data_IF_795935789400
#
_entry.id   IF_795935789400
#
_cell.length_a   1.000
_cell.length_b   1.000
_cell.length_c   1.000
_cell.angle_alpha   90.00
_cell.angle_beta   90.00
_cell.angle_gamma   90.00
#
_symmetry.space_group_name_H-M   'P 1'
#
loop_
_entity.id
_entity.type
_entity.pdbx_description
1 polymer ?
#
# COMPACT_ATOMS: atom_id res chain seq x y z
N UNK A 1 6.04 5.52 96.64
CA UNK A 1 5.35 6.54 96.50
C UNK A 1 4.95 5.87 94.79
N UNK A 2 3.59 5.58 94.68
CA UNK A 2 2.95 5.05 92.88
C UNK A 2 3.08 5.89 92.30
N UNK A 3 3.75 5.97 90.87
CA UNK A 3 3.47 6.60 89.60
C UNK A 3 2.73 5.86 88.82
N UNK A 4 1.03 6.25 88.34
CA UNK A 4 0.50 6.11 87.63
C UNK A 4 0.75 6.42 85.94
N UNK A 5 0.64 6.01 85.16
CA UNK A 5 0.42 6.13 84.18
C UNK A 5 0.11 7.16 83.20
N UNK A 6 0.05 7.33 81.86
CA UNK A 6 -0.59 7.63 80.74
C UNK A 6 -0.04 7.40 79.32
N UNK A 7 -0.72 6.63 78.49
CA UNK A 7 -0.70 6.07 77.74
C UNK A 7 -1.60 6.67 76.98
N UNK A 8 -1.36 7.78 75.73
CA UNK A 8 -2.22 8.38 74.66
C UNK A 8 -1.75 7.28 73.44
N UNK A 9 -2.97 6.70 72.73
CA UNK A 9 -2.88 6.18 72.17
C UNK A 9 -3.53 7.04 70.88
N UNK A 10 -2.41 7.21 69.96
CA UNK A 10 -2.87 8.20 69.15
C UNK A 10 -3.42 7.14 68.01
N UNK A 11 -4.95 7.22 67.79
CA UNK A 11 -5.43 6.85 66.46
C UNK A 11 -5.49 7.27 65.43
N UNK A 12 -3.64 7.05 64.79
CA UNK A 12 -4.15 7.57 63.32
C UNK A 12 -4.91 6.83 61.74
N UNK A 13 -6.43 7.79 61.83
CA UNK A 13 -6.78 7.19 61.12
C UNK A 13 -6.26 7.43 59.19
N UNK A 14 -6.05 5.91 59.17
CA UNK A 14 -5.16 5.56 57.49
C UNK A 14 -6.40 6.25 56.88
N UNK A 15 -6.67 7.32 56.69
CA UNK A 15 -8.32 7.26 55.35
C UNK A 15 -7.03 7.18 53.82
N UNK A 16 -7.28 5.38 53.73
CA UNK A 16 -6.77 5.49 52.11
C UNK A 16 -7.34 6.31 50.95
N UNK A 17 -7.13 7.07 50.69
CA UNK A 17 -7.45 7.94 49.58
C UNK A 17 -6.94 6.97 48.51
N UNK A 18 -8.44 5.80 47.96
CA UNK A 18 -8.25 5.81 46.52
C UNK A 18 -8.49 6.77 45.27
N UNK A 19 -7.31 7.12 45.45
CA UNK A 19 -7.31 8.28 44.48
C UNK A 19 -7.36 6.83 42.90
N UNK A 20 -8.32 7.34 42.72
CA UNK A 20 -8.98 6.70 41.56
C UNK A 20 -8.15 7.62 40.52
N UNK A 21 -7.39 6.89 39.22
CA UNK A 21 -6.70 7.27 38.77
C UNK A 21 -7.99 8.25 37.71
N UNK A 22 -7.63 9.22 37.64
CA UNK A 22 -8.66 10.24 36.45
C UNK A 22 -8.77 9.82 35.33
N UNK A 23 -9.81 8.86 34.54
CA UNK A 23 -9.70 8.63 32.85
C UNK A 23 -8.44 9.51 32.65
N UNK A 24 -7.42 9.59 31.98
CA UNK A 24 -7.35 10.18 31.02
C UNK A 24 -7.80 10.37 29.84
N UNK A 25 -8.01 11.77 29.27
CA UNK A 25 -8.51 12.04 28.12
C UNK A 25 -7.60 12.03 27.08
N UNK A 26 -7.69 12.08 25.57
CA UNK A 26 -7.08 12.67 24.42
C UNK A 26 -6.76 13.34 24.52
N UNK A 27 -8.05 14.85 24.60
CA UNK A 27 -7.54 16.42 25.13
C UNK A 27 -6.36 16.31 26.35
N UNK A 28 -6.34 15.20 27.12
CA UNK A 28 -5.10 15.64 28.20
C UNK A 28 -3.98 15.07 27.63
N UNK A 29 -4.11 14.07 26.73
CA UNK A 29 -3.50 13.92 26.00
C UNK A 29 -2.07 14.56 24.98
N UNK A 30 -3.45 15.21 24.34
CA UNK A 30 -2.51 16.24 23.06
C UNK A 30 -2.26 17.56 23.80
N UNK A 31 -2.18 17.91 25.27
CA UNK A 31 -1.67 19.02 25.88
C UNK A 31 0.00 17.76 26.20
N UNK A 32 0.22 16.65 26.42
CA UNK A 32 1.23 16.34 26.96
C UNK A 32 2.19 16.62 25.31
N UNK A 33 3.68 17.00 26.04
CA UNK A 33 4.39 17.13 24.47
C UNK A 33 4.97 15.85 24.14
N UNK A 34 5.54 15.83 22.95
CA UNK A 34 5.89 14.17 21.93
C UNK A 34 7.07 14.97 21.63
N UNK A 35 7.75 13.78 21.06
CA UNK A 35 9.12 13.78 20.47
C UNK A 35 9.16 13.82 18.75
N UNK A 36 10.17 13.79 18.09
CA UNK A 36 10.80 13.73 17.09
C UNK A 36 11.78 12.59 17.46
N UNK A 37 11.70 11.23 17.20
CA UNK A 37 12.36 9.60 16.98
C UNK A 37 13.54 9.47 15.57
N UNK A 38 14.22 9.18 15.82
CA UNK A 38 14.97 8.75 14.15
C UNK A 38 14.44 7.32 14.33
N UNK A 39 14.39 7.22 13.19
CA UNK A 39 14.08 5.73 12.84
C UNK A 39 15.20 4.78 12.59
N UNK A 40 15.10 3.29 12.20
CA UNK A 40 16.17 2.53 11.72
C UNK A 40 16.46 2.88 10.56
N UNK A 41 18.35 3.06 10.77
CA UNK A 41 19.00 3.09 9.32
C UNK A 41 17.82 2.09 8.32
N UNK A 42 17.58 2.72 7.17
CA UNK A 42 16.89 2.42 6.11
C UNK A 42 17.54 1.60 5.42
N UNK A 43 16.92 0.88 4.71
CA UNK A 43 17.29 -0.02 3.37
C UNK A 43 17.59 1.11 2.06
N UNK A 44 19.21 0.42 1.92
CA UNK A 44 19.94 0.91 0.70
C UNK A 44 20.01 -0.23 -0.71
N UNK A 45 19.57 -1.15 -0.34
CA UNK A 45 19.23 -2.26 -1.43
C UNK A 45 19.05 -2.14 -2.73
N UNK A 46 20.42 -2.23 -3.31
CA UNK A 46 20.84 -2.16 -4.98
C UNK A 46 21.24 -0.36 -5.27
N UNK A 47 21.26 0.17 -4.59
CA UNK A 47 20.88 1.64 -4.86
C UNK A 47 22.69 1.98 -5.23
N UNK A 48 23.21 2.76 -6.43
CA UNK A 48 24.61 3.05 -6.89
C UNK A 48 24.69 4.03 -5.84
N UNK A 49 26.14 4.22 -5.55
CA UNK A 49 26.31 5.14 -4.45
C UNK A 49 26.13 6.57 -5.19
N UNK A 50 26.03 7.03 -5.75
CA UNK A 50 26.23 8.26 -6.96
C UNK A 50 24.63 8.74 -6.58
N UNK A 51 23.80 7.45 -6.61
CA UNK A 51 22.21 8.31 -6.45
C UNK A 51 21.71 8.24 -5.43
N UNK A 52 22.53 7.19 -4.08
CA UNK A 52 22.41 7.21 -2.52
C UNK A 52 22.24 8.51 -2.30
N UNK A 53 23.50 9.00 -2.54
CA UNK A 53 23.72 10.17 -1.61
C UNK A 53 23.15 11.21 -2.19
N UNK A 54 22.38 11.61 -3.69
CA UNK A 54 21.39 12.72 -3.94
C UNK A 54 19.87 12.28 -3.43
N UNK A 55 19.48 10.84 -3.06
CA UNK A 55 18.66 10.28 -2.93
C UNK A 55 18.71 11.22 -1.37
N UNK A 56 19.44 10.97 -0.53
CA UNK A 56 19.65 11.22 1.32
C UNK A 56 19.48 12.48 1.17
N UNK A 57 20.01 13.11 -0.02
CA UNK A 57 19.99 15.06 0.26
C UNK A 57 18.76 15.02 0.05
N UNK A 58 18.15 14.36 -1.19
CA UNK A 58 16.03 14.23 -1.09
C UNK A 58 15.15 14.56 0.04
N UNK A 59 15.71 13.48 0.52
CA UNK A 59 15.31 13.07 2.22
C UNK A 59 14.93 13.79 3.22
N UNK A 60 16.45 14.23 3.34
CA UNK A 60 16.88 15.46 4.59
C UNK A 60 16.34 16.72 3.98
N UNK A 61 15.60 17.27 2.99
CA UNK A 61 15.36 18.58 2.20
C UNK A 61 13.96 18.05 2.45
N UNK A 62 13.32 16.78 2.52
CA UNK A 62 11.90 17.00 3.07
C UNK A 62 11.71 16.79 4.35
N UNK A 63 12.07 16.21 5.41
CA UNK A 63 12.36 15.95 7.04
C UNK A 63 12.76 17.48 7.01
N UNK A 64 13.79 17.86 7.19
CA UNK A 64 14.03 18.73 7.99
C UNK A 64 13.36 19.59 7.92
N UNK A 65 12.97 20.15 6.95
CA UNK A 65 11.61 21.82 6.92
C UNK A 65 10.47 21.36 7.59
N UNK A 66 9.80 19.86 7.62
CA UNK A 66 8.71 19.44 8.44
C UNK A 66 9.07 19.83 9.89
N UNK A 67 10.23 19.01 10.38
CA UNK A 67 10.72 19.06 11.81
C UNK A 67 10.42 20.47 12.24
N UNK A 68 11.10 21.81 11.32
CA UNK A 68 11.46 23.00 11.43
C UNK A 68 9.54 23.35 11.98
N UNK A 69 8.85 23.69 11.35
CA UNK A 69 7.93 24.07 11.15
C UNK A 69 6.76 23.36 12.53
N UNK A 70 6.75 21.80 12.39
CA UNK A 70 6.23 20.99 13.60
C UNK A 70 7.08 20.86 14.36
N UNK A 71 7.61 22.09 15.13
CA UNK A 71 8.68 21.46 16.32
C UNK A 71 8.36 20.68 17.33
N UNK A 72 7.17 20.64 18.00
CA UNK A 72 6.55 20.02 19.11
C UNK A 72 5.58 19.26 19.10
N UNK A 73 5.41 18.26 18.39
CA UNK A 73 4.72 17.29 18.25
C UNK A 73 3.81 17.02 19.63
N UNK A 74 2.40 17.15 19.34
CA UNK A 74 1.55 16.65 21.21
C UNK A 74 0.47 15.69 20.96
N UNK A 75 1.13 14.85 22.03
CA UNK A 75 0.17 13.75 22.25
C UNK A 75 0.60 12.30 21.72
N UNK A 76 1.55 12.69 21.05
CA UNK A 76 1.80 11.85 19.81
C UNK A 76 3.70 11.88 19.69
N UNK A 77 4.57 10.46 19.58
CA UNK A 77 5.94 10.29 19.15
C UNK A 77 5.83 10.05 17.55
N UNK A 78 6.38 11.11 16.91
CA UNK A 78 6.92 11.07 15.13
C UNK A 78 8.17 10.34 15.06
N UNK A 79 8.17 8.97 14.36
CA UNK A 79 9.51 8.20 14.04
C UNK A 79 9.59 8.30 12.54
N UNK A 80 10.73 9.04 12.56
CA UNK A 80 11.00 9.53 11.07
C UNK A 80 12.08 8.80 10.37
N UNK A 81 12.21 8.78 8.98
CA UNK A 81 13.42 8.33 8.44
C UNK A 81 13.22 8.47 6.99
N UNK A 82 14.21 7.80 6.24
CA UNK A 82 13.97 7.42 4.53
C UNK A 82 14.49 6.51 4.34
N UNK A 83 13.81 5.58 3.65
CA UNK A 83 14.53 4.93 2.76
C UNK A 83 14.36 4.64 1.06
N UNK A 84 15.92 3.87 0.72
CA UNK A 84 15.93 4.11 -0.75
C UNK A 84 16.31 2.60 -1.29
N UNK A 85 15.43 2.21 -2.52
CA UNK A 85 15.22 1.09 -3.07
C UNK A 85 15.84 1.06 -4.73
N UNK A 86 16.85 0.18 -5.53
CA UNK A 86 17.41 0.39 -6.66
C UNK A 86 16.01 0.11 -7.04
N UNK A 87 15.92 0.16 -8.43
CA UNK A 87 13.94 -0.62 -9.06
C UNK A 87 14.69 -1.80 -9.26
N UNK A 88 15.58 -2.35 -9.51
CA UNK A 88 16.18 -3.75 -9.55
C UNK A 88 15.44 -5.27 -9.22
N UNK A 89 14.26 -4.77 -7.90
CA UNK A 89 13.92 -6.08 -8.08
C UNK A 89 12.72 -6.13 -8.56
N UNK A 90 12.34 -6.10 -9.74
CA UNK A 90 11.68 -6.39 -10.58
C UNK A 90 12.16 -6.30 -12.53
N UNK A 91 13.03 -7.67 -12.14
CA UNK A 91 13.77 -7.25 -13.44
C UNK A 91 13.36 -7.10 -14.86
N UNK A 92 11.61 -7.01 -14.87
CA UNK A 92 10.86 -6.52 -16.44
C UNK A 92 10.08 -5.52 -16.24
N UNK A 93 11.35 -4.09 -15.28
CA UNK A 93 10.17 -3.44 -15.30
C UNK A 93 11.28 -2.08 -15.57
N UNK A 94 11.07 -0.68 -16.39
CA UNK A 94 11.80 0.11 -16.89
C UNK A 94 11.45 1.03 -16.03
N UNK A 95 11.27 2.01 -14.95
CA UNK A 95 11.05 2.58 -14.04
C UNK A 95 11.83 3.45 -14.16
N UNK A 96 11.03 4.91 -14.54
CA UNK A 96 11.76 5.91 -14.85
C UNK A 96 13.16 6.98 -13.74
N UNK A 97 12.71 6.28 -12.40
CA UNK A 97 13.98 6.51 -11.81
C UNK A 97 13.85 5.74 -10.16
N UNK A 98 14.69 5.61 -9.53
CA UNK A 98 15.04 4.73 -7.95
C UNK A 98 13.44 5.27 -7.36
N UNK A 99 12.89 4.36 -6.59
CA UNK A 99 12.11 4.70 -5.09
C UNK A 99 12.52 4.62 -4.01
N UNK A 100 12.55 6.20 -3.34
CA UNK A 100 12.55 6.42 -2.43
C UNK A 100 11.83 7.37 -1.52
N UNK A 101 11.89 7.16 -0.36
CA UNK A 101 10.67 7.89 0.44
C UNK A 101 11.21 8.55 1.96
N UNK A 102 10.44 9.64 2.58
CA UNK A 102 10.37 10.03 3.64
C UNK A 102 9.42 9.43 4.17
N UNK A 103 9.52 8.74 5.66
CA UNK A 103 8.55 8.84 6.31
C UNK A 103 8.60 9.13 7.95
N UNK A 104 6.56 9.01 8.36
CA UNK A 104 7.01 9.84 9.78
C UNK A 104 5.70 8.43 9.69
N UNK A 105 6.43 7.72 11.15
CA UNK A 105 5.12 6.87 11.68
C UNK A 105 4.64 7.71 12.97
N UNK A 106 3.16 7.70 13.61
CA UNK A 106 2.72 8.42 14.45
C UNK A 106 2.30 7.75 15.39
N UNK A 107 2.73 7.49 16.41
CA UNK A 107 2.48 6.55 17.79
C UNK A 107 1.95 7.41 18.73
N UNK A 108 0.69 7.27 19.11
CA UNK A 108 0.26 7.56 20.15
C UNK A 108 0.78 7.95 21.26
N UNK A 109 0.96 8.63 22.38
CA UNK A 109 0.64 8.55 23.65
C UNK A 109 -0.14 7.56 24.27
N UNK A 110 -0.02 6.71 24.89
CA UNK A 110 -0.55 5.81 26.12
C UNK A 110 -1.76 6.85 27.49
N UNK A 111 -2.65 6.52 27.57
CA UNK A 111 -3.22 7.10 28.45
C UNK A 111 -2.62 6.75 29.82
N UNK A 112 -1.77 5.86 30.27
CA UNK A 112 -0.51 5.67 31.17
C UNK A 112 0.67 5.84 30.72
N UNK A 113 0.98 6.75 31.20
CA UNK A 113 2.82 7.29 30.59
C UNK A 113 3.76 6.18 31.25
N UNK A 114 3.69 5.30 31.41
CA UNK A 114 4.49 4.12 31.66
C UNK A 114 5.52 3.53 31.13
N UNK A 115 7.05 3.60 31.41
CA UNK A 115 8.19 3.48 30.15
C UNK A 115 7.31 1.64 29.49
N UNK A 116 6.81 0.88 30.11
CA UNK A 116 6.45 -0.14 29.19
C UNK A 116 5.34 0.35 28.30
N UNK A 117 4.21 1.04 28.87
CA UNK A 117 3.32 1.27 28.05
C UNK A 117 3.41 2.04 26.63
N UNK A 118 4.85 3.06 27.08
CA UNK A 118 5.50 3.65 25.69
C UNK A 118 6.23 2.76 24.39
N UNK A 119 6.72 1.83 25.07
CA UNK A 119 7.59 0.73 24.60
C UNK A 119 6.74 -0.64 23.56
N UNK A 120 5.72 -1.03 24.20
CA UNK A 120 4.51 -1.37 23.22
C UNK A 120 3.39 -0.83 22.29
N UNK A 121 2.88 0.29 22.28
CA UNK A 121 2.45 0.61 21.21
C UNK A 121 2.93 0.75 19.88
N UNK A 122 1.83 0.53 19.25
CA UNK A 122 2.27 0.40 17.19
C UNK A 122 2.19 2.27 16.96
N UNK A 123 2.48 1.87 16.05
CA UNK A 123 1.81 3.19 15.24
C UNK A 123 0.90 3.14 14.65
N UNK A 124 -0.49 4.10 15.31
CA UNK A 124 -1.32 4.29 14.74
C UNK A 124 -2.17 4.78 13.04
N UNK A 125 -1.35 5.66 12.85
CA UNK A 125 -0.92 6.53 11.41
C UNK A 125 0.35 6.53 10.95
N UNK A 126 0.29 7.12 9.83
CA UNK A 126 1.74 7.18 9.00
C UNK A 126 1.67 8.34 7.91
N UNK A 127 2.65 8.78 7.54
CA UNK A 127 2.56 10.18 6.67
C UNK A 127 4.03 9.21 5.68
N UNK A 128 3.83 8.71 4.55
CA UNK A 128 4.99 8.86 3.51
C UNK A 128 5.18 9.82 2.79
N UNK A 129 6.24 10.24 2.31
CA UNK A 129 6.58 11.10 1.18
C UNK A 129 7.43 10.63 0.03
N UNK A 130 6.80 10.00 -1.41
CA UNK A 130 7.45 9.16 -1.96
C UNK A 130 8.16 9.80 -3.14
N UNK A 131 9.17 9.79 -3.74
CA UNK A 131 9.67 9.90 -5.26
C UNK A 131 9.55 8.58 -5.72
N UNK A 132 8.79 8.94 -7.07
CA UNK A 132 8.75 7.98 -8.49
C UNK A 132 7.74 6.59 -8.08
N UNK A 133 7.06 6.88 -6.89
CA UNK A 133 6.10 5.31 -6.58
C UNK A 133 4.74 6.15 -6.12
N UNK A 134 3.84 5.04 -6.00
CA UNK A 134 2.19 5.72 -5.53
C UNK A 134 2.46 5.22 -4.31
N UNK A 135 2.91 4.61 -3.36
CA UNK A 135 3.35 3.59 -2.19
C UNK A 135 2.02 3.18 -1.66
N UNK A 136 1.35 2.50 -3.00
CA UNK A 136 -0.11 1.56 -2.74
C UNK A 136 0.72 0.59 -1.82
N UNK A 137 0.17 0.09 -1.29
CA UNK A 137 0.84 -0.81 -0.04
C UNK A 137 1.19 -1.97 -0.21
N UNK A 138 2.55 -2.35 -0.32
CA UNK A 138 3.22 -3.44 -0.43
C UNK A 138 2.95 -4.50 -1.86
N UNK A 139 3.99 -4.28 -2.64
CA UNK A 139 4.07 -5.28 -4.39
C UNK A 139 3.30 -4.37 -5.26
N UNK A 140 2.87 -3.39 -5.12
CA UNK A 140 2.10 -2.55 -6.65
C UNK A 140 2.79 -1.54 -6.93
N UNK A 141 3.68 -1.39 -7.41
CA UNK A 141 4.40 -0.58 -8.01
C UNK A 141 4.17 0.07 -9.31
N UNK A 142 4.46 1.80 -9.71
CA UNK A 142 4.12 1.72 -11.15
C UNK A 142 4.87 1.38 -12.11
N UNK A 143 4.38 0.78 -13.32
CA UNK A 143 5.02 -0.48 -14.33
C UNK A 143 4.73 0.97 -15.53
N UNK A 144 6.18 1.25 -16.28
CA UNK A 144 6.59 1.52 -17.69
C UNK A 144 7.34 0.12 -18.18
N UNK A 145 6.61 -0.54 -19.17
CA UNK A 145 7.22 -1.53 -19.65
C UNK A 145 8.28 -1.47 -20.71
N UNK A 146 9.55 -2.16 -20.30
CA UNK A 146 10.64 -1.75 -21.23
C UNK A 146 10.21 -2.23 -22.45
N UNK A 147 9.02 -2.80 -23.42
CA UNK A 147 8.83 -3.27 -24.70
C UNK A 147 6.93 -2.62 -24.45
N UNK A 148 7.04 -1.67 -25.24
CA UNK A 148 5.12 -1.95 -25.87
C UNK A 148 4.44 -3.20 -25.60
N UNK A 149 5.09 -4.16 -26.05
CA UNK A 149 4.41 -4.99 -26.54
C UNK A 149 4.96 -6.64 -25.68
N UNK A 150 5.41 -6.33 -24.62
CA UNK A 150 5.69 -7.35 -23.48
C UNK A 150 4.97 -6.99 -22.38
N UNK A 151 3.79 -7.36 -22.40
CA UNK A 151 2.88 -6.99 -20.93
C UNK A 151 2.97 -9.11 -20.07
N UNK A 152 3.11 -8.26 -18.79
CA UNK A 152 2.45 -9.27 -18.15
C UNK A 152 1.62 -9.38 -17.19
N UNK A 153 -0.16 -9.39 -17.55
CA UNK A 153 -1.11 -9.09 -17.14
C UNK A 153 -1.58 -9.22 -15.93
N UNK A 154 -0.75 -10.39 -14.95
CA UNK A 154 -0.49 -9.89 -13.39
C UNK A 154 -0.09 -9.04 -13.05
N UNK A 155 0.88 -8.11 -13.46
CA UNK A 155 2.22 -7.45 -12.86
C UNK A 155 2.59 -6.32 -13.56
N UNK A 156 1.85 -6.05 -14.67
CA UNK A 156 2.11 -4.78 -15.79
C UNK A 156 0.94 -3.99 -16.38
N UNK A 157 -0.16 -4.21 -16.28
CA UNK A 157 -1.29 -3.64 -16.81
C UNK A 157 -2.47 -2.69 -16.10
N UNK A 158 -2.48 -2.63 -14.81
CA UNK A 158 -3.45 -2.10 -14.34
C UNK A 158 -3.11 -1.76 -12.90
N UNK A 159 -3.41 -0.81 -12.11
CA UNK A 159 -3.31 -0.18 -11.07
C UNK A 159 -4.98 0.24 -10.33
N UNK A 160 -5.32 -0.01 -9.54
CA UNK A 160 -6.55 0.48 -9.26
C UNK A 160 -6.45 1.63 -7.99
N UNK A 161 -7.55 2.54 -8.40
CA UNK A 161 -7.47 3.52 -7.23
C UNK A 161 -8.95 3.81 -7.08
N UNK A 162 -9.67 4.18 -5.72
CA UNK A 162 -10.35 4.25 -5.34
C UNK A 162 -11.59 5.06 -5.79
N UNK A 163 -10.80 6.54 -6.21
CA UNK A 163 -11.31 7.97 -6.41
C UNK A 163 -10.90 8.20 -7.66
N UNK A 164 -11.39 8.76 -8.49
CA UNK A 164 -10.80 9.59 -9.86
C UNK A 164 -10.23 10.97 -8.75
N UNK A 165 -9.05 10.90 -9.15
CA UNK A 165 -7.97 12.36 -8.49
C UNK A 165 -8.83 13.81 -8.72
N UNK A 166 -8.72 14.88 -8.30
CA UNK A 166 -9.10 16.02 -8.48
C UNK A 166 -7.92 16.75 -8.20
N UNK A 167 -7.79 18.06 -9.13
CA UNK A 167 -7.47 19.13 -8.82
C UNK A 167 -7.35 20.11 -7.58
N UNK A 168 -6.53 20.22 -6.52
CA UNK A 168 -6.37 20.92 -5.55
C UNK A 168 -5.60 21.38 -5.51
N UNK A 169 -5.51 22.79 -5.27
CA UNK A 169 -4.41 24.21 -4.73
C UNK A 169 -3.08 23.60 -5.92
N UNK A 170 -3.49 23.30 -7.17
CA UNK A 170 -2.21 22.75 -7.85
C UNK A 170 -1.61 21.63 -7.69
N UNK A 171 -2.14 20.47 -7.18
CA UNK A 171 -1.75 19.21 -6.56
C UNK A 171 -3.25 17.95 -7.08
N UNK A 172 -2.55 16.77 -7.50
CA UNK A 172 -3.97 15.99 -7.51
C UNK A 172 -3.79 15.58 -6.38
N UNK A 173 -5.25 15.20 -5.88
CA UNK A 173 -6.12 14.41 -4.43
C UNK A 173 -6.74 13.40 -4.73
N UNK A 174 -6.86 12.38 -3.86
CA UNK A 174 -7.84 11.51 -3.91
C UNK A 174 -8.01 10.71 -2.61
N UNK A 175 -8.61 10.29 -2.11
CA UNK A 175 -8.88 9.01 -1.04
C UNK A 175 -8.97 7.64 -1.40
N UNK A 176 -8.28 6.78 -0.88
CA UNK A 176 -8.34 5.70 -0.93
C UNK A 176 -9.10 5.23 0.18
N UNK A 177 -9.83 4.00 0.15
CA UNK A 177 -10.43 3.10 0.77
C UNK A 177 -11.71 3.78 1.65
N UNK A 178 -13.13 3.19 0.63
CA UNK A 178 -14.36 2.90 0.95
C UNK A 178 -14.32 2.10 2.25
N UNK A 179 -14.28 2.36 3.63
CA UNK A 179 -14.33 1.53 4.40
C UNK A 179 -13.54 2.23 5.76
N UNK A 180 -12.86 1.05 6.37
CA UNK A 180 -12.14 1.24 7.88
C UNK A 180 -11.01 2.17 8.28
N UNK A 181 -10.06 2.08 7.12
CA UNK A 181 -9.07 3.52 6.98
C UNK A 181 -9.17 4.87 5.52
N UNK A 182 -9.06 5.64 6.54
CA UNK A 182 -8.79 6.70 5.63
C UNK A 182 -7.84 7.11 4.91
N UNK A 183 -7.70 6.46 3.69
CA UNK A 183 -6.21 7.09 3.20
C UNK A 183 -6.22 8.13 2.42
N UNK A 184 -5.10 9.07 2.49
CA UNK A 184 -5.50 10.37 1.87
C UNK A 184 -4.17 10.68 0.65
N UNK A 185 -4.54 10.84 -0.10
CA UNK A 185 -3.38 10.87 -1.28
C UNK A 185 -3.35 12.30 -2.22
N UNK A 186 -1.84 12.99 -2.41
CA UNK A 186 -1.67 13.81 -3.26
C UNK A 186 -0.69 13.55 -4.06
N UNK A 187 -0.48 13.83 -5.35
CA UNK A 187 0.34 14.00 -5.97
C UNK A 187 0.93 15.31 -6.62
N UNK A 188 2.48 15.53 -6.23
CA UNK A 188 2.99 16.69 -6.63
C UNK A 188 3.71 16.21 -8.01
N UNK A 189 3.35 17.18 -8.97
CA UNK A 189 3.47 16.60 -10.43
C UNK A 189 3.76 17.32 -11.29
N UNK A 190 4.62 17.23 -12.37
CA UNK A 190 4.97 18.62 -13.49
C UNK A 190 4.15 18.92 -14.30
N UNK A 191 3.72 20.41 -14.46
CA UNK A 191 2.56 21.29 -15.32
C UNK A 191 1.51 20.62 -14.45
N UNK A 192 0.88 20.17 -13.71
CA UNK A 192 -0.33 19.66 -13.05
C UNK A 192 -0.80 18.66 -14.13
N UNK A 193 -0.18 17.16 -14.77
CA UNK A 193 -0.01 16.42 -15.37
C UNK A 193 0.13 14.82 -14.63
N UNK A 194 -0.91 14.28 -14.69
CA UNK A 194 -0.78 12.79 -13.95
C UNK A 194 0.40 11.94 -14.23
N UNK A 195 1.32 11.29 -13.50
CA UNK A 195 1.94 10.21 -13.99
C UNK A 195 1.44 9.18 -14.72
N UNK A 196 -0.29 8.61 -14.25
CA UNK A 196 -0.94 7.94 -14.71
C UNK A 196 -2.23 8.38 -15.72
N UNK A 197 -3.08 7.34 -16.63
CA UNK A 197 -3.98 7.90 -16.82
C UNK A 197 -5.16 6.58 -16.39
N UNK A 198 -6.33 7.34 -16.74
CA UNK A 198 -7.12 6.27 -16.36
C UNK A 198 -7.72 5.48 -17.56
N UNK A 199 -7.75 4.63 -17.86
CA UNK A 199 -7.89 3.74 -18.98
C UNK A 199 -9.60 3.36 -19.53
N UNK A 200 -9.87 3.26 -20.72
CA UNK A 200 -11.18 3.22 -21.19
C UNK A 200 -11.65 1.67 -20.76
N UNK A 201 -12.88 1.17 -20.84
CA UNK A 201 -13.39 0.00 -20.54
C UNK A 201 -13.15 -0.75 -21.60
N UNK A 202 -12.78 -0.26 -22.97
CA UNK A 202 -12.16 -0.98 -24.39
C UNK A 202 -10.80 -0.83 -24.06
N UNK A 203 -9.96 -0.90 -23.22
CA UNK A 203 -8.30 -1.13 -23.48
C UNK A 203 -8.10 -2.07 -22.23
N UNK A 204 -9.23 -1.70 -21.09
CA UNK A 204 -9.09 -2.75 -20.27
C UNK A 204 -10.02 -4.46 -20.17
N UNK A 205 -10.88 -4.32 -20.90
CA UNK A 205 -11.47 -5.51 -21.67
C UNK A 205 -10.14 -6.51 -23.30
N UNK A 206 -9.51 -5.38 -23.77
CA UNK A 206 -8.64 -6.11 -24.34
C UNK A 206 -7.61 -6.70 -23.70
N UNK A 207 -6.85 -6.22 -22.66
CA UNK A 207 -5.74 -6.56 -21.69
C UNK A 207 -6.52 -7.79 -20.97
N UNK A 208 -7.47 -7.67 -20.37
CA UNK A 208 -7.96 -8.95 -19.65
C UNK A 208 -8.27 -10.24 -20.56
N UNK A 209 -8.45 -10.06 -22.13
CA UNK A 209 -9.22 -10.89 -22.87
C UNK A 209 -7.88 -11.79 -22.89
N UNK A 210 -6.41 -10.88 -23.01
CA UNK A 210 -4.85 -11.69 -23.40
C UNK A 210 -4.81 -12.16 -22.07
N UNK A 211 -4.97 -11.62 -20.90
CA UNK A 211 -4.58 -12.51 -19.56
C UNK A 211 -5.22 -13.23 -19.24
N UNK A 212 -6.78 -13.64 -19.84
CA UNK A 212 -7.56 -15.32 -19.85
C UNK A 212 -7.05 -16.24 -20.87
N UNK A 213 -6.37 -15.53 -21.99
CA UNK A 213 -6.08 -16.56 -22.99
C UNK A 213 -4.70 -17.37 -22.03
N UNK A 214 -3.89 -16.13 -21.64
CA UNK A 214 -2.79 -16.94 -21.41
C UNK A 214 -2.63 -17.65 -19.92
N UNK A 215 -3.56 -17.40 -19.21
CA UNK A 215 -4.45 -18.26 -18.14
C UNK A 215 -4.63 -19.64 -18.33
N UNK A 216 -5.15 -19.78 -19.38
CA UNK A 216 -5.90 -20.87 -19.62
C UNK A 216 -4.48 -21.83 -20.20
N UNK A 217 -4.01 -21.01 -20.92
CA UNK A 217 -3.15 -21.93 -21.54
C UNK A 217 -1.74 -22.44 -19.91
N UNK A 218 -1.50 -21.43 -19.48
CA UNK A 218 -0.29 -22.07 -18.62
C UNK A 218 -1.01 -23.33 -17.34
N UNK A 219 -2.62 -22.79 -17.32
CA UNK A 219 -3.38 -24.00 -16.57
C UNK A 219 -3.47 -25.50 -17.54
N UNK A 220 -3.43 -25.00 -18.82
CA UNK A 220 -3.05 -26.34 -19.15
C UNK A 220 -1.61 -26.96 -18.99
N UNK A 221 -1.03 -26.35 -19.96
CA UNK A 221 0.36 -26.59 -19.30
C UNK A 221 1.30 -27.04 -17.89
N UNK A 222 0.60 -26.24 -16.62
CA UNK A 222 0.77 -26.41 -15.40
C UNK A 222 0.32 -28.17 -15.67
N UNK A 223 -1.23 -28.24 -15.76
CA UNK A 223 -1.81 -29.51 -15.81
C UNK A 223 -0.90 -30.55 -16.43
N UNK A 224 -0.60 -30.48 -17.78
CA UNK A 224 0.40 -31.74 -18.34
C UNK A 224 1.72 -31.46 -17.23
N UNK A 225 2.27 -30.50 -16.79
CA UNK A 225 3.34 -30.95 -15.74
C UNK A 225 3.43 -31.98 -14.33
N UNK A 226 2.18 -31.20 -14.07
CA UNK A 226 1.40 -32.25 -12.85
C UNK A 226 1.53 -33.40 -13.65
N UNK A 227 1.00 -33.94 -14.19
CA UNK A 227 0.48 -35.26 -14.62
C UNK A 227 1.88 -36.11 -15.20
N UNK A 228 2.63 -35.74 -15.66
CA UNK A 228 4.24 -36.13 -15.63
C UNK A 228 4.72 -36.51 -14.64
N UNK A 229 4.89 -35.65 -13.55
CA UNK A 229 5.46 -35.46 -12.09
C UNK A 229 4.69 -36.52 -11.13
N UNK A 230 3.28 -36.51 -11.38
CA UNK A 230 2.59 -37.70 -11.10
C UNK A 230 2.99 -39.26 -11.19
N UNK A 231 3.02 -39.27 -13.30
CA UNK A 231 3.53 -40.80 -12.94
C UNK A 231 4.95 -40.77 -12.74
N UNK A 232 5.92 -40.01 -12.78
CA UNK A 232 7.28 -40.22 -11.79
C UNK A 232 7.09 -40.39 -10.43
N UNK A 233 6.32 -39.73 -9.92
CA UNK A 233 6.05 -40.71 -8.52
C UNK A 233 5.07 -41.97 -8.60
N UNK A 234 4.20 -42.55 -9.31
CA UNK A 234 3.53 -43.60 -9.65
C UNK A 234 4.87 -44.96 -9.43
N UNK A 235 5.81 -44.59 -10.84
CA UNK A 235 6.97 -44.83 -11.07
C UNK A 235 7.46 -45.52 -9.65
N UNK A 236 7.59 -44.92 -9.45
CA UNK A 236 8.62 -44.98 -7.80
C UNK A 236 7.99 -45.73 -6.65
N UNK A 237 7.01 -45.39 -6.20
CA UNK A 237 5.95 -45.90 -4.82
C UNK A 237 5.29 -47.64 -5.69
N UNK A 238 5.48 -47.77 -6.88
CA UNK A 238 5.13 -49.16 -7.69
C UNK A 238 6.18 -49.82 -7.43
N UNK A 239 7.57 -49.71 -7.76
CA UNK A 239 8.78 -50.75 -7.04
C UNK A 239 8.58 -50.76 -5.71
N UNK A 240 7.56 -50.15 -4.80
CA UNK A 240 7.72 -50.67 -3.67
C UNK A 240 6.07 -51.68 -3.18
N UNK A 241 5.20 -51.02 -3.32
CA UNK A 241 4.28 -51.23 -3.28
C UNK A 241 3.07 -51.33 -4.66
N UNK A 242 2.29 -51.81 -5.27
CA UNK A 242 1.75 -51.52 -6.20
C UNK A 242 0.05 -51.56 -6.07
N UNK A 243 -0.56 -51.82 -5.28
CA UNK A 243 -1.80 -51.27 -4.93
C UNK A 243 -1.76 -49.78 -4.10
N UNK A 244 -0.43 -49.15 -3.35
CA UNK A 244 -0.47 -47.57 -3.09
C UNK A 244 -0.03 -46.89 -4.31
N UNK A 245 0.77 -47.50 -5.06
CA UNK A 245 1.06 -46.71 -6.10
C UNK A 245 -0.09 -46.72 -7.27
N UNK A 246 -1.14 -47.84 -7.57
CA UNK A 246 -2.38 -47.28 -8.40
C UNK A 246 -3.38 -46.58 -7.57
N UNK A 247 -3.83 -46.46 -6.86
CA UNK A 247 -4.32 -45.64 -5.44
C UNK A 247 -3.79 -44.45 -5.85
N UNK A 248 -2.47 -44.08 -5.52
CA UNK A 248 -1.98 -42.45 -5.65
C UNK A 248 -2.20 -42.29 -7.12
N UNK A 249 -2.11 -42.89 -8.15
CA UNK A 249 -1.85 -42.44 -9.08
C UNK A 249 -3.76 -42.03 -9.60
N UNK A 250 -4.74 -42.66 -9.30
CA UNK A 250 -6.23 -42.55 -9.38
C UNK A 250 -6.58 -41.13 -8.71
N UNK A 251 -6.49 -40.92 -7.77
CA UNK A 251 -6.55 -39.85 -6.69
C UNK A 251 -5.70 -38.59 -7.39
N UNK A 252 -4.08 -38.75 -7.84
CA UNK A 252 -3.61 -37.63 -7.74
C UNK A 252 -4.19 -37.06 -9.32
N UNK A 253 -4.94 -37.54 -10.69
CA UNK A 253 -5.43 -37.64 -11.76
C UNK A 253 -6.53 -36.85 -11.57
N UNK A 254 -7.28 -37.58 -10.35
CA UNK A 254 -8.56 -36.59 -10.07
C UNK A 254 -8.72 -35.62 -9.57
N UNK A 255 -7.86 -35.52 -8.53
CA UNK A 255 -7.33 -34.40 -8.29
C UNK A 255 -6.59 -32.80 -9.06
N UNK A 256 -5.93 -32.99 -10.02
CA UNK A 256 -4.99 -32.90 -11.50
C UNK A 256 -6.26 -32.05 -12.07
N UNK A 257 -7.10 -33.43 -12.32
CA UNK A 257 -8.58 -32.68 -13.34
C UNK A 257 -9.35 -31.98 -12.29
N UNK A 258 -9.89 -32.16 -11.09
CA UNK A 258 -10.62 -31.33 -10.42
C UNK A 258 -9.82 -29.50 -10.48
N UNK A 259 -8.75 -29.86 -10.29
CA UNK A 259 -7.80 -28.21 -10.26
C UNK A 259 -8.21 -27.45 -11.66
N UNK A 260 -7.43 -28.28 -12.53
CA UNK A 260 -7.77 -27.83 -14.14
C UNK A 260 -9.14 -27.21 -14.41
N UNK A 261 -10.24 -28.13 -14.19
CA UNK A 261 -11.70 -27.40 -14.36
C UNK A 261 -11.89 -26.61 -13.57
N UNK A 262 -11.43 -26.34 -12.37
CA UNK A 262 -11.60 -24.90 -11.26
C UNK A 262 -11.46 -23.51 -11.87
N UNK A 263 -9.82 -23.77 -12.74
CA UNK A 263 -9.29 -22.55 -13.21
C UNK A 263 -9.73 -22.18 -14.51
N UNK A 264 -10.41 -23.70 -15.26
CA UNK A 264 -10.76 -23.11 -16.77
C UNK A 264 -11.83 -22.82 -16.67
N UNK A 265 -12.72 -23.02 -15.63
CA UNK A 265 -13.96 -22.65 -15.46
C UNK A 265 -14.18 -21.23 -14.73
N UNK A 266 -13.59 -20.69 -14.12
CA UNK A 266 -13.23 -19.30 -13.41
C UNK A 266 -12.27 -18.75 -14.82
N UNK A 267 -11.67 -18.87 -15.52
CA UNK A 267 -10.81 -18.05 -16.60
C UNK A 267 -11.97 -17.86 -17.64
N UNK A 268 -12.23 -18.89 -18.06
CA UNK A 268 -13.37 -19.40 -19.31
C UNK A 268 -14.53 -18.35 -19.61
N UNK A 269 -15.45 -18.46 -18.30
CA UNK A 269 -16.45 -17.59 -17.34
C UNK A 269 -15.96 -15.88 -17.81
N UNK A 270 -14.76 -15.65 -17.54
CA UNK A 270 -13.96 -14.23 -17.21
C UNK A 270 -13.91 -14.02 -18.85
N UNK A 271 -13.22 -14.65 -19.02
CA UNK A 271 -12.99 -14.42 -21.05
C UNK A 271 -14.23 -14.49 -21.81
N UNK A 272 -15.19 -14.57 -21.55
CA UNK A 272 -16.69 -15.31 -22.67
C UNK A 272 -17.42 -13.86 -21.38
N UNK A 273 -17.22 -13.60 -20.64
CA UNK A 273 -17.94 -11.57 -20.44
C UNK A 273 -16.99 -10.46 -20.88
N UNK A 274 -15.42 -10.71 -21.15
CA UNK A 274 -14.70 -9.84 -21.74
C UNK A 274 -14.78 -10.01 -22.95
N UNK A 275 -14.98 -11.04 -23.97
CA UNK A 275 -15.39 -11.23 -25.59
C UNK A 275 -16.90 -10.42 -25.97
N UNK A 276 -18.10 -10.95 -24.76
CA UNK A 276 -19.75 -10.06 -25.02
C UNK A 276 -19.42 -8.75 -24.78
N UNK A 277 -18.36 -8.25 -23.73
CA UNK A 277 -18.18 -6.08 -23.80
C UNK A 277 -17.55 -6.56 -25.24
N UNK A 278 -16.01 -6.80 -25.90
CA UNK A 278 -15.89 -6.45 -27.08
C UNK A 278 -16.67 -6.47 -28.70
N UNK A 279 -17.74 -7.15 -28.42
CA UNK A 279 -18.25 -7.76 -29.44
C UNK A 279 -19.68 -6.49 -29.28
N UNK A 280 -20.32 -6.07 -28.38
CA UNK A 280 -21.06 -5.24 -28.23
C UNK A 280 -21.03 -3.84 -29.03
N UNK A 281 -22.03 -3.15 -29.93
CA UNK A 281 -21.96 -2.48 -30.65
C UNK A 281 -22.23 -1.15 -29.77
N UNK A 282 -21.82 -1.19 -28.52
CA UNK A 282 -22.22 0.29 -27.46
C UNK A 282 -20.63 0.76 -27.83
N UNK A 283 -19.91 1.34 -28.65
CA UNK A 283 -18.81 1.99 -28.50
C UNK A 283 -18.61 3.12 -27.71
N UNK A 284 -19.47 4.08 -27.90
CA UNK A 284 -19.45 5.11 -27.07
C UNK A 284 -19.74 4.45 -25.39
N UNK A 285 -19.93 3.68 -24.35
CA UNK A 285 -19.88 3.14 -23.24
C UNK A 285 -18.34 2.56 -23.53
N UNK A 286 -17.75 2.06 -24.02
CA UNK A 286 -16.86 1.32 -24.37
C UNK A 286 -15.37 2.47 -24.52
N UNK A 287 -15.41 3.58 -24.69
CA UNK A 287 -14.93 4.64 -24.30
C UNK A 287 -14.55 5.12 -22.68
N UNK A 288 -15.87 4.95 -21.96
CA UNK A 288 -15.91 5.70 -20.36
C UNK A 288 -15.04 4.80 -19.90
N UNK A 289 -14.57 5.75 -18.59
CA UNK A 289 -13.49 5.02 -17.50
C UNK A 289 -13.53 3.42 -17.45
N UNK A 290 -12.91 2.24 -16.99
CA UNK A 290 -12.96 1.09 -16.43
C UNK A 290 -13.17 1.17 -14.69
N UNK A 291 -14.05 0.53 -14.35
CA UNK A 291 -13.98 0.73 -13.31
C UNK A 291 -14.37 -0.53 -12.81
N UNK A 292 -14.14 -1.08 -11.78
CA UNK A 292 -14.60 -2.91 -11.86
C UNK A 292 -14.70 -3.30 -9.96
N UNK A 293 -15.03 -3.69 -9.98
CA UNK A 293 -14.68 -4.36 -7.99
C UNK A 293 -13.84 -5.32 -7.83
N UNK A 294 -13.01 -4.64 -6.76
CA UNK A 294 -11.87 -4.97 -6.46
C UNK A 294 -12.15 -6.34 -5.77
N UNK A 295 -12.97 -6.39 -5.13
CA UNK A 295 -13.09 -7.51 -4.15
C UNK A 295 -13.09 -9.36 -5.00
N UNK A 296 -14.04 -8.67 -6.08
CA UNK A 296 -13.82 -9.88 -6.86
C UNK A 296 -12.41 -9.86 -8.11
N UNK A 297 -12.12 -8.68 -7.89
CA UNK A 297 -10.77 -8.49 -8.92
C UNK A 297 -10.55 -9.25 -10.17
N UNK A 298 -9.22 -9.61 -10.59
CA UNK A 298 -9.07 -9.76 -12.34
C UNK A 298 -9.57 -10.96 -12.23
N UNK A 299 -9.37 -11.81 -11.66
CA UNK A 299 -9.57 -13.24 -11.28
C UNK A 299 -11.35 -13.71 -11.85
N UNK A 300 -11.61 -13.10 -11.21
CA UNK A 300 -13.56 -13.17 -11.14
C UNK A 300 -14.31 -11.86 -11.58
N UNK A 301 -13.67 -11.21 -12.87
CA UNK A 301 -14.05 -10.42 -13.75
C UNK A 301 -15.59 -11.21 -14.43
N UNK A 302 -16.30 -9.89 -13.29
CA UNK A 302 -17.72 -10.15 -13.72
C UNK A 302 -18.35 -9.17 -14.67
N UNK A 303 -17.62 -7.68 -14.80
CA UNK A 303 -18.57 -6.82 -15.81
C UNK A 303 -17.48 -5.79 -14.90
N UNK A 304 -17.81 -4.24 -15.61
CA UNK A 304 -17.56 -2.61 -15.25
C UNK A 304 -18.65 -2.62 -14.77
N UNK A 305 -18.37 -1.81 -13.22
CA UNK A 305 -18.99 -0.96 -12.31
C UNK A 305 -19.47 -0.22 -12.16
N UNK A 306 -20.11 1.08 -11.74
CA UNK A 306 -20.38 2.05 -11.49
C UNK A 306 -19.78 2.80 -10.28
N UNK A 307 -19.37 4.07 -10.01
CA UNK A 307 -18.75 5.00 -9.37
C UNK A 307 -19.41 4.25 -7.47
N UNK A 308 -20.73 4.21 -7.39
CA UNK A 308 -21.27 4.17 -6.64
C UNK A 308 -21.24 2.86 -6.08
N UNK A 309 -20.77 1.98 -6.54
CA UNK A 309 -20.87 0.30 -6.59
C UNK A 309 -19.80 0.30 -4.94
N UNK A 310 -20.04 -0.42 -4.01
CA UNK A 310 -18.95 -0.27 -2.71
C UNK A 310 -17.73 -0.74 -2.61
N UNK A 311 -17.37 -1.57 -3.54
CA UNK A 311 -15.88 -1.69 -4.18
C UNK A 311 -15.75 -1.20 -4.96
N UNK A 312 -16.33 -0.65 -5.99
CA UNK A 312 -15.68 0.82 -7.62
C UNK A 312 -13.98 0.72 -6.56
N UNK A 313 -13.34 0.80 -8.15
CA UNK A 313 -11.97 1.52 -8.05
C UNK A 313 -11.73 1.14 -9.66
N UNK A 314 -11.30 2.35 -9.98
CA UNK A 314 -10.72 3.00 -11.22
C UNK A 314 -9.64 2.18 -11.76
N UNK A 315 -9.31 1.72 -13.01
CA UNK A 315 -8.21 1.06 -13.63
C UNK A 315 -7.21 2.32 -14.20
N UNK A 316 -6.45 2.57 -13.77
CA UNK A 316 -5.53 3.25 -14.02
C UNK A 316 -4.07 2.42 -15.25
N UNK A 317 -3.45 3.31 -15.57
CA UNK A 317 -2.18 2.96 -16.10
C UNK A 317 -0.97 3.91 -16.24
N UNK A 318 0.27 3.08 -16.02
CA UNK A 318 1.39 4.91 -16.30
C UNK A 318 0.77 5.47 -17.73
N UNK A 319 1.26 6.79 -17.52
CA UNK A 319 2.02 7.36 -18.50
C UNK A 319 2.82 8.04 -18.93
N UNK A 320 3.11 7.09 -20.17
CA UNK A 320 4.73 7.07 -20.67
C UNK A 320 4.80 8.80 -21.31
N UNK A 321 3.96 9.36 -21.39
CA UNK A 321 4.28 10.17 -22.17
C UNK A 321 4.59 11.63 -21.17
N UNK A 322 4.43 10.92 -19.84
CA UNK A 322 4.92 12.36 -18.29
C UNK A 322 6.42 11.82 -17.99
N UNK A 323 6.60 10.76 -18.48
CA UNK A 323 8.37 9.92 -17.70
C UNK A 323 9.05 10.31 -18.91
N UNK A 324 10.66 11.00 -18.07
CA UNK A 324 11.73 11.53 -18.81
C UNK A 324 12.73 10.17 -18.70
N UNK A 325 12.97 9.26 -19.69
CA UNK A 325 14.08 8.55 -19.62
C UNK A 325 15.27 9.16 -19.35
N UNK A 326 15.88 10.21 -20.14
CA UNK A 326 17.31 10.62 -19.41
C UNK A 326 17.25 11.33 -18.09
N UNK A 327 16.78 11.35 -17.42
CA UNK A 327 16.64 12.06 -15.67
C UNK A 327 17.73 10.87 -15.29
N UNK A 328 18.63 11.37 -14.47
CA UNK A 328 19.34 10.46 -13.36
C UNK A 328 18.27 9.58 -12.48
N UNK A 329 18.48 7.91 -12.38
CA UNK A 329 17.94 7.38 -11.79
C UNK A 329 17.12 8.02 -10.35
N UNK A 330 17.97 9.05 -9.31
CA UNK A 330 17.71 9.89 -8.15
C UNK A 330 17.05 10.86 -8.35
N UNK A 331 16.88 11.35 -9.67
CA UNK A 331 16.09 12.43 -9.72
C UNK A 331 13.99 12.17 -9.67
N UNK A 332 13.37 12.75 -9.37
CA UNK A 332 12.12 12.76 -8.58
C UNK A 332 11.44 12.96 -9.90
N UNK A 333 10.48 12.36 -10.38
CA UNK A 333 9.58 13.02 -11.81
C UNK A 333 8.53 13.43 -10.80
N UNK A 334 7.81 12.86 -10.23
CA UNK A 334 6.98 12.85 -9.39
C UNK A 334 6.96 13.02 -7.70
N UNK A 335 5.75 13.44 -6.74
CA UNK A 335 5.95 12.99 -5.49
C UNK A 335 4.08 12.84 -5.53
N UNK A 336 4.58 11.54 -4.25
CA UNK A 336 3.43 11.03 -3.46
C UNK A 336 3.22 11.31 -1.89
N UNK A 337 2.51 12.24 -1.81
CA UNK A 337 2.22 12.63 -0.21
C UNK A 337 1.12 11.23 0.26
N UNK A 338 1.43 10.25 1.14
CA UNK A 338 0.58 9.37 1.35
C UNK A 338 0.29 8.95 2.99
N UNK A 339 -0.64 10.04 3.29
CA UNK A 339 -1.14 9.57 4.84
C UNK A 339 -2.74 8.85 4.92
N UNK A 340 -2.34 7.83 6.20
CA UNK A 340 -3.24 6.71 6.34
C UNK A 340 -3.48 7.25 7.74
N UNK A 341 -4.82 6.86 8.46
CA UNK A 341 -4.97 6.61 9.59
C UNK A 341 -6.09 5.80 9.53
N UNK A 342 -6.54 5.12 10.47
CA UNK A 342 -7.90 4.31 10.79
C UNK A 342 -9.04 5.28 10.36
N UNK A 343 -9.96 5.14 10.04
CA UNK A 343 -11.79 6.08 9.98
C UNK A 343 -12.08 6.13 11.47
N UNK A 344 -12.08 5.47 12.49
CA UNK A 344 -12.72 4.98 13.85
C UNK A 344 -12.93 6.62 14.52
N UNK A 345 -14.03 6.75 15.33
CA UNK A 345 -14.58 7.71 15.32
C UNK A 345 -13.61 8.18 16.42
N UNK A 346 -12.64 7.59 16.82
CA UNK A 346 -12.34 8.42 18.30
C UNK A 346 -10.55 8.62 17.51
N UNK A 347 -10.04 9.19 16.71
CA UNK A 347 -8.92 9.51 16.28
C UNK A 347 -8.19 10.72 16.46
N UNK A 348 -8.85 11.49 17.65
CA UNK A 348 -8.06 12.95 17.70
C UNK A 348 -6.81 13.38 17.75
N UNK A 349 -6.07 12.40 18.45
CA UNK A 349 -4.47 12.63 18.26
C UNK A 349 -4.17 12.21 16.55
N UNK A 350 -4.22 11.31 16.19
CA UNK A 350 -4.03 11.04 14.52
C UNK A 350 -4.93 12.08 13.75
N UNK A 351 -5.20 12.71 13.97
CA UNK A 351 -6.43 13.83 13.35
C UNK A 351 -5.62 15.01 13.14
N UNK A 352 -5.05 15.34 14.68
CA UNK A 352 -4.69 16.61 14.64
C UNK A 352 -3.07 16.59 13.92
N UNK A 353 -2.40 15.16 14.35
CA UNK A 353 -1.09 15.22 13.75
C UNK A 353 -1.19 15.39 12.36
N UNK A 354 -1.98 14.70 11.63
CA UNK A 354 -2.18 14.93 9.97
C UNK A 354 -2.24 15.77 10.06
N UNK A 355 -3.24 17.22 10.39
CA UNK A 355 -2.87 18.52 10.20
C UNK A 355 -1.82 19.23 10.34
N UNK A 356 -1.48 18.82 11.01
CA UNK A 356 0.02 19.08 11.90
C UNK A 356 1.37 19.39 10.67
N UNK A 357 1.26 17.92 10.48
CA UNK A 357 2.12 17.37 9.45
C UNK A 357 1.70 17.92 7.96
N UNK A 358 0.74 17.79 7.42
CA UNK A 358 0.01 18.01 6.33
C UNK A 358 0.47 19.58 5.87
N UNK A 359 0.45 20.62 7.22
CA UNK A 359 0.48 22.17 6.93
C UNK A 359 2.17 21.80 7.54
N UNK A 360 3.12 21.30 7.77
CA UNK A 360 4.13 21.49 7.79
C UNK A 360 5.05 20.96 6.73
N UNK A 361 4.43 20.37 5.70
CA UNK A 361 4.91 20.08 3.96
C UNK A 361 4.94 21.67 3.25
N UNK A 362 6.08 21.46 2.85
CA UNK A 362 6.36 22.59 1.69
C UNK A 362 6.04 21.95 0.39
N UNK A 363 4.58 21.96 -0.33
CA UNK A 363 4.56 21.63 -1.30
C UNK A 363 5.24 22.05 -2.32
N UNK A 364 5.17 23.65 -2.38
CA UNK A 364 6.08 24.49 -3.72
C UNK A 364 7.47 23.80 -3.14
N UNK A 365 8.46 23.46 -2.72
CA UNK A 365 9.39 23.01 -2.36
C UNK A 365 9.86 21.41 -2.71
N UNK A 366 8.61 20.71 -2.74
CA UNK A 366 8.88 19.39 -3.38
C UNK A 366 8.25 19.42 -4.83
N UNK A 367 8.12 20.29 -5.33
CA UNK A 367 7.58 20.64 -6.69
C UNK A 367 9.27 21.11 -7.45
N UNK A 368 9.67 22.07 -6.25
CA UNK A 368 11.16 22.54 -7.07
C UNK A 368 11.60 21.59 -7.15
N UNK A 369 11.97 20.46 -6.49
CA UNK A 369 12.95 19.43 -6.58
C UNK A 369 12.82 18.54 -7.24
N UNK A 370 11.48 18.40 -8.08
CA UNK A 370 11.41 17.30 -9.28
C UNK A 370 12.68 18.06 -10.51
N UNK A 371 13.00 16.76 -11.02
CA UNK A 371 14.02 16.77 -12.21
C UNK A 371 13.42 17.40 -13.45
N UNK A 372 14.39 18.20 -14.27
CA UNK A 372 13.74 18.72 -15.45
C UNK A 372 14.36 18.31 -16.36
#
# INVERSE_FOLDING_TARGET
MKTKATLVTIVCLMSAIAATSQPCTKEDILKQPGNWIPGMKSSTYGVAVADLAKQQTIVNNIIQPIQKKYVSPRGVDIVFGGAHFENSRLPQISKPGNYYYAYFYIAEHPCVYTKEAMENRGASAYLWICANDFSLEFGQSFFVPTKPNEENPKTDAFRLIDQKPVLKNGMWYWRDGKGSTGDHRWVISQDSKLPFVVISRKEMAERLKVYYQKKIQETEAQFNQTLKSNEEAYQNIKKFNEKEATAFRDQSKVAAERQRSIELGMYGKSLAVVESILKSPDHPALQEPAIIDHIKGFNEFEGFVTEDHSYAMYAIRPNPVYFNPQLPKSSPQFFTVHFRMPETGDNLLSEKAKEDLLNAIDFTSLKTMLGK
#
